data_IF_110329602099
#
_entry.id   IF_110329602099
#
_cell.length_a   1.000
_cell.length_b   1.000
_cell.length_c   1.000
_cell.angle_alpha   90.00
_cell.angle_beta   90.00
_cell.angle_gamma   90.00
#
_symmetry.space_group_name_H-M   'P 1'
#
loop_
_entity.id
_entity.type
_entity.pdbx_description
1 polymer ?
#
# COMPACT_ATOMS: atom_id res chain seq x y z
N UNK A 1 -10.30 15.22 -6.42
CA UNK A 1 -9.12 16.18 -7.50
C UNK A 1 -8.35 15.27 -7.56
N UNK A 2 -7.91 15.28 -9.17
CA UNK A 2 -7.02 14.22 -9.89
C UNK A 2 -5.49 14.51 -9.73
N UNK A 3 -4.89 13.05 -9.58
CA UNK A 3 -3.34 13.09 -9.06
C UNK A 3 -2.81 14.48 -9.91
N UNK A 4 -3.01 14.39 -11.00
CA UNK A 4 -2.64 15.53 -12.06
C UNK A 4 -2.56 17.27 -11.32
N UNK A 5 -3.91 17.32 -10.74
CA UNK A 5 -4.22 18.53 -10.21
C UNK A 5 -3.20 18.32 -8.88
N UNK A 6 -3.10 17.45 -7.85
CA UNK A 6 -3.04 17.40 -6.41
C UNK A 6 -1.54 17.56 -6.60
N UNK A 7 -0.41 16.85 -7.74
CA UNK A 7 1.18 16.70 -8.06
C UNK A 7 1.60 17.63 -9.15
N UNK A 8 0.64 18.57 -9.96
CA UNK A 8 0.68 19.80 -10.46
C UNK A 8 2.32 20.46 -10.65
N UNK A 9 2.60 21.05 -9.34
CA UNK A 9 3.68 21.83 -9.13
C UNK A 9 4.81 20.79 -8.90
N UNK A 10 5.31 19.24 -8.52
CA UNK A 10 6.40 18.35 -8.96
C UNK A 10 6.31 18.02 -9.88
N UNK A 11 5.16 17.41 -10.94
CA UNK A 11 5.48 17.33 -12.08
C UNK A 11 6.03 18.69 -12.98
N UNK A 12 5.87 19.39 -12.84
CA UNK A 12 6.66 21.01 -12.90
C UNK A 12 7.97 21.18 -12.84
N UNK A 13 8.18 20.57 -11.81
CA UNK A 13 9.66 21.00 -11.59
C UNK A 13 10.11 19.78 -12.23
N UNK A 14 10.19 18.51 -12.50
CA UNK A 14 10.56 17.34 -12.64
C UNK A 14 11.04 17.57 -14.14
N UNK A 15 9.86 17.90 -15.12
CA UNK A 15 9.60 18.26 -16.05
C UNK A 15 11.03 19.10 -16.78
N UNK A 16 10.83 20.29 -15.77
CA UNK A 16 11.90 21.87 -15.93
C UNK A 16 13.01 20.97 -15.98
N UNK A 17 13.77 19.90 -14.92
CA UNK A 17 15.15 18.95 -14.78
C UNK A 17 15.08 18.07 -15.96
N UNK A 18 14.38 18.35 -17.30
CA UNK A 18 14.36 17.51 -18.37
C UNK A 18 13.99 15.65 -18.38
N UNK A 19 13.46 15.34 -17.08
CA UNK A 19 13.59 14.02 -16.68
C UNK A 19 11.78 13.66 -17.27
N UNK A 20 11.95 12.37 -17.04
CA UNK A 20 10.60 11.95 -17.43
C UNK A 20 10.17 11.18 -16.28
N UNK A 21 8.62 11.39 -15.87
CA UNK A 21 7.93 11.03 -15.02
C UNK A 21 7.88 8.94 -14.25
N UNK A 22 8.73 8.89 -13.54
CA UNK A 22 8.84 7.54 -12.51
C UNK A 22 8.09 7.78 -11.77
N UNK A 23 7.43 6.63 -10.93
CA UNK A 23 7.09 6.41 -9.62
C UNK A 23 7.52 5.51 -8.36
N UNK A 24 7.65 6.10 -7.34
CA UNK A 24 8.60 4.72 -6.57
C UNK A 24 7.41 5.10 -5.04
N UNK A 25 6.85 3.56 -4.92
CA UNK A 25 5.92 3.76 -3.23
C UNK A 25 4.72 4.96 -3.06
N UNK A 26 4.37 4.89 -4.90
CA UNK A 26 3.32 5.64 -4.72
C UNK A 26 3.81 7.16 -4.80
N UNK A 27 5.00 7.51 -4.72
CA UNK A 27 5.29 9.01 -5.13
C UNK A 27 5.89 9.12 -6.50
N UNK A 28 5.19 10.39 -7.38
CA UNK A 28 6.57 10.72 -8.45
C UNK A 28 8.01 10.93 -8.45
N UNK A 29 8.39 10.89 -8.74
CA UNK A 29 10.55 10.80 -8.35
C UNK A 29 10.47 11.08 -10.06
N UNK A 30 11.45 11.78 -10.12
CA UNK A 30 12.44 11.74 -11.48
C UNK A 30 12.90 10.54 -12.39
N UNK A 31 12.59 9.92 -13.30
CA UNK A 31 12.54 8.66 -13.93
C UNK A 31 14.09 8.57 -14.40
N UNK A 32 14.93 9.41 -14.02
CA UNK A 32 16.30 9.16 -14.39
C UNK A 32 17.21 8.61 -12.58
N UNK A 33 16.53 9.34 -12.17
CA UNK A 33 17.03 8.42 -10.76
C UNK A 33 17.02 7.48 -10.19
N UNK A 34 16.26 6.46 -10.88
CA UNK A 34 15.64 5.51 -10.22
C UNK A 34 15.75 4.31 -11.23
N UNK A 35 16.38 2.94 -10.69
CA UNK A 35 16.42 1.85 -11.77
C UNK A 35 14.68 1.69 -12.16
N UNK A 36 15.00 1.33 -13.46
CA UNK A 36 13.75 0.96 -14.46
C UNK A 36 12.91 -0.11 -12.88
N UNK A 37 13.79 -1.18 -12.81
CA UNK A 37 12.95 -2.53 -11.68
C UNK A 37 12.62 -2.20 -10.57
N UNK A 38 13.05 -0.56 -9.93
CA UNK A 38 12.40 0.35 -9.25
C UNK A 38 11.55 0.68 -8.90
N UNK A 39 11.06 1.14 -10.13
CA UNK A 39 9.45 1.97 -11.02
C UNK A 39 9.04 1.19 -10.60
N UNK A 40 7.56 1.53 -9.95
CA UNK A 40 6.68 1.01 -10.04
C UNK A 40 5.53 1.14 -11.33
N UNK A 41 6.01 1.22 -12.74
CA UNK A 41 5.52 1.16 -13.62
C UNK A 41 6.44 0.44 -14.33
N UNK A 42 7.57 -0.20 -14.00
CA UNK A 42 8.56 -0.95 -14.60
C UNK A 42 7.31 -2.26 -15.98
N UNK A 43 6.76 -2.22 -15.36
CA UNK A 43 5.81 -3.78 -16.19
C UNK A 43 5.13 -3.22 -17.63
N UNK A 44 4.91 -2.24 -17.85
CA UNK A 44 4.24 -2.05 -19.58
C UNK A 44 4.70 -0.42 -19.69
N UNK A 45 4.26 0.21 -20.72
CA UNK A 45 4.03 1.12 -21.36
C UNK A 45 3.86 2.60 -20.01
N UNK A 46 5.42 2.92 -19.69
CA UNK A 46 5.65 4.03 -18.92
C UNK A 46 4.53 5.45 -19.20
N UNK A 47 4.31 5.44 -20.50
CA UNK A 47 3.37 6.78 -20.78
C UNK A 47 1.49 6.53 -20.67
N UNK A 48 1.33 5.23 -20.77
CA UNK A 48 0.05 4.86 -20.45
C UNK A 48 -0.18 4.64 -19.25
N UNK A 49 0.61 4.40 -18.30
CA UNK A 49 0.76 3.99 -16.87
C UNK A 49 0.71 5.35 -15.85
N UNK A 50 0.94 6.54 -16.41
CA UNK A 50 1.14 8.18 -15.82
C UNK A 50 0.43 8.94 -16.48
N UNK A 51 -0.38 8.44 -17.59
CA UNK A 51 -1.88 8.93 -18.16
C UNK A 51 -2.78 8.28 -17.11
N UNK A 52 -3.15 7.16 -16.56
CA UNK A 52 -4.05 6.84 -16.24
C UNK A 52 -4.00 7.00 -14.47
N UNK A 53 -2.57 7.57 -14.03
CA UNK A 53 -2.44 7.65 -12.84
C UNK A 53 -2.65 9.16 -12.60
N UNK A 54 -2.55 9.75 -13.35
CA UNK A 54 -2.52 11.79 -13.91
C UNK A 54 -4.28 11.50 -14.08
N UNK A 55 -4.95 11.22 -14.31
CA UNK A 55 -6.34 11.03 -14.66
C UNK A 55 -7.22 10.18 -13.00
N UNK A 56 -6.75 9.61 -12.52
CA UNK A 56 -7.22 8.95 -11.40
C UNK A 56 -7.82 9.81 -10.20
N UNK A 57 -8.52 9.54 -9.60
CA UNK A 57 -8.84 10.31 -8.83
C UNK A 57 -7.87 10.24 -7.55
N UNK A 58 -7.03 11.26 -6.79
CA UNK A 58 -6.10 11.17 -5.44
C UNK A 58 -6.74 10.33 -4.08
N UNK A 59 -5.86 9.59 -3.67
CA UNK A 59 -6.24 9.03 -2.66
C UNK A 59 -4.87 9.48 -1.44
N UNK A 60 -5.13 10.14 -0.70
CA UNK A 60 -3.66 10.09 0.41
C UNK A 60 -3.62 8.99 0.97
N UNK A 61 -2.66 8.74 0.44
CA UNK A 61 -1.60 7.52 0.98
C UNK A 61 -1.94 7.41 3.10
N UNK A 62 -2.87 6.55 3.41
CA UNK A 62 -2.21 6.45 4.92
C UNK A 62 -0.89 6.59 5.78
N UNK A 63 -0.60 7.25 6.84
CA UNK A 63 0.62 6.59 7.62
C UNK A 63 0.45 5.72 8.37
N UNK A 64 1.40 5.32 9.01
CA UNK A 64 1.77 4.37 9.77
C UNK A 64 2.57 4.59 11.46
N UNK A 65 2.02 4.46 11.94
CA UNK A 65 2.57 4.94 13.69
C UNK A 65 4.29 3.97 13.55
N UNK A 66 5.38 4.54 14.30
CA UNK A 66 5.94 4.06 14.66
C UNK A 66 5.98 2.54 15.37
N UNK A 67 4.56 2.20 15.81
CA UNK A 67 4.83 0.89 16.79
C UNK A 67 4.44 -0.21 15.47
N UNK A 68 3.44 0.64 14.62
CA UNK A 68 3.10 -0.38 13.21
C UNK A 68 3.98 -0.75 12.52
N UNK A 69 5.26 0.27 11.96
CA UNK A 69 5.82 0.22 11.28
C UNK A 69 7.27 -0.99 12.07
N UNK A 70 7.30 -1.02 13.43
CA UNK A 70 8.17 -2.20 14.30
C UNK A 70 7.35 -3.50 14.05
N UNK A 71 6.21 -3.44 13.96
CA UNK A 71 5.53 -4.60 13.63
C UNK A 71 5.84 -5.40 12.12
N UNK A 72 5.32 -4.60 11.38
CA UNK A 72 6.24 -5.02 9.86
C UNK A 72 7.31 -5.32 10.08
N UNK A 73 8.13 -4.76 10.73
CA UNK A 73 9.71 -5.11 10.41
C UNK A 73 9.79 -6.37 11.23
N UNK A 74 9.38 -6.46 12.31
CA UNK A 74 9.48 -8.14 12.55
C UNK A 74 8.77 -9.01 12.12
N UNK A 75 7.81 -8.92 11.36
CA UNK A 75 7.40 -9.52 10.90
C UNK A 75 7.54 -10.04 8.91
N UNK A 76 8.28 -8.98 8.24
CA UNK A 76 8.86 -9.20 7.20
C UNK A 76 7.97 -9.02 5.51
N UNK A 77 7.01 -10.23 6.18
CA UNK A 77 6.17 -10.70 4.98
C UNK A 77 4.64 -10.64 5.62
N UNK A 78 4.42 -11.01 4.42
CA UNK A 78 2.91 -11.45 4.64
C UNK A 78 1.37 -10.33 4.42
N UNK A 79 0.36 -10.25 4.48
CA UNK A 79 -0.55 -9.57 4.61
C UNK A 79 -1.26 -8.98 5.72
N UNK A 80 -2.17 -8.14 5.88
CA UNK A 80 -2.98 -7.67 6.85
C UNK A 80 -4.34 -7.06 6.18
N UNK A 81 -5.25 -7.70 7.01
CA UNK A 81 -6.76 -8.06 6.83
C UNK A 81 -7.57 -7.35 7.94
N UNK A 82 -8.20 -6.49 7.89
CA UNK A 82 -9.56 -6.54 8.83
C UNK A 82 -11.00 -7.46 8.72
N UNK A 83 -11.22 -8.26 9.37
CA UNK A 83 -12.16 -9.07 9.54
C UNK A 83 -13.48 -7.59 9.76
N UNK A 84 -14.82 -8.39 9.30
CA UNK A 84 -16.04 -7.37 9.61
C UNK A 84 -16.73 -7.19 11.16
N UNK A 85 -16.20 -7.97 11.87
CA UNK A 85 -15.97 -7.99 13.19
C UNK A 85 -14.69 -6.84 14.27
N UNK A 86 -14.19 -6.29 12.75
CA UNK A 86 -12.72 -5.61 13.76
C UNK A 86 -11.73 -6.39 14.04
N UNK A 87 -11.77 -7.78 13.86
CA UNK A 87 -10.95 -8.12 14.00
C UNK A 87 -9.30 -8.23 12.84
N UNK A 88 -8.28 -7.77 13.75
CA UNK A 88 -7.24 -7.69 12.72
C UNK A 88 -6.51 -8.41 12.47
N UNK A 89 -5.67 -9.25 11.33
CA UNK A 89 -5.38 -10.28 11.14
C UNK A 89 -3.78 -10.07 10.34
N UNK A 90 -2.64 -11.02 10.85
CA UNK A 90 -1.75 -11.03 9.91
C UNK A 90 -2.00 -12.64 9.25
N UNK A 91 -1.33 -12.21 8.00
CA UNK A 91 -1.46 -13.60 7.15
C UNK A 91 -0.21 -14.25 6.65
N UNK A 92 0.58 -15.05 6.71
CA UNK A 92 1.34 -15.60 6.11
C UNK A 92 1.37 -15.79 4.69
N UNK A 93 0.18 -16.10 4.37
CA UNK A 93 -0.35 -16.58 2.58
C UNK A 93 -0.99 -15.09 2.55
N UNK A 94 -1.58 -15.12 0.87
CA UNK A 94 -2.62 -14.17 0.51
C UNK A 94 -4.22 -14.52 0.74
N UNK A 95 -4.50 -13.62 2.04
CA UNK A 95 -6.06 -14.42 2.32
C UNK A 95 -7.02 -14.10 1.17
N UNK A 96 -8.25 -14.49 1.23
CA UNK A 96 -9.22 -14.44 0.36
C UNK A 96 -10.58 -14.08 1.31
N UNK A 97 -11.06 -12.97 0.56
CA UNK A 97 -11.89 -12.23 1.55
C UNK A 97 -13.51 -13.00 1.29
N UNK A 98 -13.83 -13.57 2.32
CA UNK A 98 -15.15 -14.41 2.18
C UNK A 98 -16.58 -13.63 3.21
N UNK A 99 -17.04 -12.88 2.37
CA UNK A 99 -18.39 -12.06 2.30
C UNK A 99 -19.62 -12.94 3.23
N UNK A 100 -19.49 -13.98 3.06
CA UNK A 100 -20.52 -14.54 3.80
C UNK A 100 -20.10 -15.34 5.40
N UNK A 101 -18.94 -15.42 5.50
CA UNK A 101 -18.26 -15.66 6.65
C UNK A 101 -18.03 -14.54 7.17
N UNK A 102 -18.08 -13.34 6.75
CA UNK A 102 -17.31 -12.27 6.93
C UNK A 102 -16.26 -11.99 7.50
N UNK A 103 -15.36 -12.36 7.20
CA UNK A 103 -13.71 -12.65 7.44
C UNK A 103 -12.44 -12.81 6.28
N UNK A 104 -11.58 -12.54 6.62
CA UNK A 104 -10.58 -13.29 5.64
C UNK A 104 -9.61 -14.93 6.00
N UNK A 105 -9.67 -15.37 4.70
CA UNK A 105 -9.95 -16.51 5.11
C UNK A 105 -8.50 -17.35 3.84
N UNK A 106 -8.45 -18.88 3.96
CA UNK A 106 -7.81 -19.66 2.95
C UNK A 106 -8.49 -20.25 2.47
N UNK A 107 -8.40 -20.96 0.80
CA UNK A 107 -8.94 -21.65 0.42
C UNK A 107 -8.90 -23.37 0.80
N UNK A 108 -7.84 -23.30 1.56
CA UNK A 108 -7.18 -24.73 2.00
C UNK A 108 -7.33 -24.03 3.70
N UNK A 109 -7.83 -25.78 4.34
CA UNK A 109 -7.73 -25.95 5.55
C UNK A 109 -5.99 -25.29 6.42
N UNK A 110 -5.62 -24.75 6.42
CA UNK A 110 -4.20 -24.57 7.07
C UNK A 110 -4.47 -23.46 7.27
N UNK A 111 -5.25 -22.72 8.70
CA UNK A 111 -5.14 -21.30 9.33
C UNK A 111 -3.64 -21.01 9.66
N UNK A 112 -3.00 -20.35 9.47
CA UNK A 112 -2.00 -19.41 9.88
C UNK A 112 -1.78 -17.88 9.55
N UNK A 113 -3.09 -17.36 10.63
CA UNK A 113 -3.31 -16.17 10.40
C UNK A 113 -2.84 -16.08 12.39
N UNK A 114 -2.61 -14.93 12.39
CA UNK A 114 -2.20 -14.25 13.78
C UNK A 114 -2.93 -13.01 14.35
N UNK A 115 -3.35 -13.17 15.62
CA UNK A 115 -4.54 -11.92 15.78
C UNK A 115 -3.76 -10.65 16.50
N UNK A 116 -3.13 -9.65 15.26
CA UNK A 116 -2.27 -8.53 15.98
C UNK A 116 -2.72 -7.92 16.70
N UNK A 117 -3.84 -7.29 16.56
CA UNK A 117 -4.01 -6.26 17.18
C UNK A 117 -4.52 -6.80 19.11
N UNK A 118 -5.17 -7.84 19.30
CA UNK A 118 -5.06 -7.74 20.69
C UNK A 118 -3.21 -8.56 21.45
N UNK A 119 -2.84 -8.61 20.35
CA UNK A 119 -1.45 -9.86 20.57
C UNK A 119 -0.38 -8.39 20.65
N UNK A 120 -0.39 -7.18 20.00
CA UNK A 120 0.87 -6.00 19.72
C UNK A 120 0.19 -5.15 20.11
N UNK A 121 -1.10 -4.65 20.68
CA UNK A 121 -1.93 -3.30 21.21
C UNK A 121 -1.53 -2.11 19.68
N UNK A 122 -1.63 -2.90 18.48
CA UNK A 122 -1.24 -2.97 16.85
C UNK A 122 -2.69 -2.36 15.74
N UNK A 123 -3.48 -1.51 15.67
CA UNK A 123 -4.36 -1.35 15.38
C UNK A 123 -4.29 -1.25 13.30
N UNK A 124 -3.61 -0.14 12.81
CA UNK A 124 -4.11 -0.24 11.49
C UNK A 124 -5.57 0.65 11.43
N UNK A 125 -5.33 2.12 11.69
CA UNK A 125 -6.75 2.23 11.20
C UNK A 125 -7.59 2.50 10.03
N UNK A 126 -6.83 2.63 8.94
CA UNK A 126 -6.86 2.53 7.83
C UNK A 126 -7.33 1.41 7.21
N UNK A 127 -6.80 0.33 7.70
CA UNK A 127 -7.13 -0.90 7.34
C UNK A 127 -8.61 -1.50 7.57
N UNK A 128 -9.01 -1.37 6.63
CA UNK A 128 -11.26 -1.99 7.01
C UNK A 128 -11.67 -3.08 6.37
N UNK A 129 -12.25 -3.94 6.29
CA UNK A 129 -13.10 -4.62 5.97
C UNK A 129 -13.97 -4.37 4.98
N UNK A 130 -14.15 -3.01 4.20
CA UNK A 130 -14.36 -2.43 3.29
C UNK A 130 -13.76 -2.60 2.03
N UNK A 131 -12.28 -2.64 2.55
CA UNK A 131 -10.97 -2.84 1.54
C UNK A 131 -11.39 -4.69 0.78
N UNK A 132 -11.22 -4.25 -1.01
CA UNK A 132 -11.43 -5.12 -1.29
C UNK A 132 -10.53 -6.49 -2.30
N UNK A 133 -9.30 -5.86 -1.19
CA UNK A 133 -7.92 -6.47 -1.50
C UNK A 133 -6.92 -6.25 0.28
N UNK A 134 -6.49 -7.72 0.33
CA UNK A 134 -5.59 -7.67 1.84
C UNK A 134 -4.64 -6.22 1.53
N UNK A 135 -4.02 -5.82 2.72
CA UNK A 135 -2.81 -5.08 2.76
C UNK A 135 -1.93 -5.91 2.55
N UNK A 136 -0.89 -5.99 1.42
CA UNK A 136 0.49 -6.38 1.67
C UNK A 136 1.55 -5.66 2.84
N UNK A 137 2.68 -6.54 3.54
CA UNK A 137 3.63 -5.87 4.65
C UNK A 137 4.34 -5.34 4.26
N UNK A 138 4.90 -5.55 2.79
CA UNK A 138 5.83 -5.18 1.39
C UNK A 138 5.32 -3.78 0.99
N UNK A 139 3.16 -3.11 1.20
CA UNK A 139 3.28 -2.16 0.73
C UNK A 139 3.39 -1.53 1.76
N UNK A 140 2.87 -1.99 3.03
CA UNK A 140 2.46 -1.10 4.62
C UNK A 140 3.82 -0.73 5.11
N UNK A 141 5.23 -1.54 4.87
CA UNK A 141 6.51 -0.65 4.75
C UNK A 141 7.35 -0.05 4.11
N UNK A 142 6.37 0.53 3.00
CA UNK A 142 6.69 1.34 1.93
C UNK A 142 5.94 2.89 2.47
N UNK A 143 4.70 3.14 3.38
CA UNK A 143 4.32 4.12 3.94
C UNK A 143 4.76 5.24 4.65
N UNK A 144 4.38 6.23 4.78
CA UNK A 144 5.05 7.22 5.78
C UNK A 144 5.04 6.78 6.86
N UNK A 145 6.04 7.56 7.85
CA UNK A 145 5.85 6.89 9.35
C UNK A 145 5.46 8.36 9.78
N UNK A 146 4.13 8.34 10.81
CA UNK A 146 3.81 9.97 11.44
C UNK A 146 4.76 10.18 12.50
N UNK A 147 4.86 11.48 12.09
CA UNK A 147 6.20 12.08 13.44
C UNK A 147 5.47 12.24 14.58
N UNK A 148 6.50 11.57 15.77
CA UNK A 148 5.75 11.60 17.12
C UNK A 148 6.06 13.03 17.65
#
# INVERSE_FOLDING_TARGET
>A
MLNKEKYASKIIEIAIEGSSIGMVNGKITPCDDIGCNECDWYVLDCDALLKEWANSEYAELPKITPKEKQLLELVETGWIARDYDSSLWWFRNKPIKNDYGKCWEYDCDGFIGLYILSTFGVNFEFITWSDEEPWSVEDLLKLEVEEC
#
